data_IF_747384163367
#
_entry.id   IF_747384163367
#
_cell.length_a   1.000
_cell.length_b   1.000
_cell.length_c   1.000
_cell.angle_alpha   90.00
_cell.angle_beta   90.00
_cell.angle_gamma   90.00
#
_symmetry.space_group_name_H-M   'P 1'
#
loop_
_entity.id
_entity.type
_entity.pdbx_description
1 polymer ?
#
# COMPACT_ATOMS: atom_id res chain seq x y z
N UNK A 1 -63.79 -35.41 22.12
CA UNK A 1 -65.00 -34.87 22.00
C UNK A 1 -65.16 -34.20 21.11
N UNK A 2 -66.01 -34.14 20.08
CA UNK A 2 -66.53 -33.77 19.12
C UNK A 2 -65.67 -32.63 17.95
N UNK A 3 -65.35 -33.49 16.88
CA UNK A 3 -65.78 -34.11 15.34
C UNK A 3 -66.66 -33.02 14.84
N UNK A 4 -66.14 -32.84 13.74
CA UNK A 4 -66.91 -32.40 12.35
C UNK A 4 -66.40 -30.95 11.73
N UNK A 5 -66.38 -31.31 10.72
CA UNK A 5 -66.38 -31.93 9.43
C UNK A 5 -66.62 -30.99 7.88
N UNK A 6 -66.19 -31.36 6.55
CA UNK A 6 -66.28 -32.03 5.62
C UNK A 6 -66.90 -30.32 5.18
N UNK A 7 -66.50 -29.77 3.65
CA UNK A 7 -67.16 -29.51 2.88
C UNK A 7 -66.26 -29.50 1.30
N UNK A 8 -66.61 -30.18 0.48
CA UNK A 8 -65.93 -30.05 -1.09
C UNK A 8 -67.28 -29.30 -1.83
N UNK A 9 -66.87 -28.56 -2.81
CA UNK A 9 -67.45 -28.08 -3.94
C UNK A 9 -66.20 -27.84 -4.89
N UNK A 10 -66.46 -28.70 -5.82
CA UNK A 10 -66.36 -28.59 -6.88
C UNK A 10 -67.14 -28.02 -8.44
N UNK A 11 -66.55 -27.00 -8.72
CA UNK A 11 -67.28 -26.57 -9.94
C UNK A 11 -66.28 -26.23 -11.32
N UNK A 12 -66.75 -27.32 -12.21
CA UNK A 12 -65.91 -27.69 -13.74
C UNK A 12 -66.78 -26.29 -14.06
N UNK A 13 -66.33 -25.13 -14.90
CA UNK A 13 -66.36 -24.64 -16.20
C UNK A 13 -65.57 -24.22 -16.71
N UNK A 14 -65.99 -24.95 -18.22
CA UNK A 14 -65.28 -24.93 -19.42
C UNK A 14 -64.93 -23.96 -20.09
N UNK A 15 -63.58 -23.45 -20.80
CA UNK A 15 -63.40 -23.19 -22.14
C UNK A 15 -63.16 -21.51 -22.61
N UNK A 16 -62.40 -21.01 -22.60
CA UNK A 16 -62.14 -20.17 -23.71
C UNK A 16 -60.88 -20.01 -24.05
N UNK A 17 -60.44 -20.77 -25.25
CA UNK A 17 -58.81 -20.77 -26.12
C UNK A 17 -58.67 -19.41 -26.64
N UNK A 18 -58.34 -18.45 -26.64
CA UNK A 18 -57.31 -17.52 -26.55
C UNK A 18 -55.53 -17.50 -26.35
N UNK A 19 -55.32 -17.96 -27.67
CA UNK A 19 -53.97 -17.77 -28.44
C UNK A 19 -53.48 -16.16 -28.05
N UNK A 20 -52.65 -16.37 -26.75
CA UNK A 20 -52.28 -14.41 -26.58
C UNK A 20 -50.73 -14.96 -27.00
N UNK A 21 -50.41 -14.65 -28.22
CA UNK A 21 -49.03 -15.05 -28.33
C UNK A 21 -48.38 -13.45 -27.80
N UNK A 22 -47.52 -13.90 -26.66
CA UNK A 22 -46.92 -12.93 -25.67
C UNK A 22 -45.37 -12.87 -26.65
N UNK A 23 -45.18 -11.59 -27.35
CA UNK A 23 -43.94 -11.50 -28.15
C UNK A 23 -42.91 -10.74 -26.84
N UNK A 24 -42.21 -11.34 -26.63
CA UNK A 24 -41.03 -11.34 -25.96
C UNK A 24 -40.12 -10.23 -26.76
N UNK A 25 -40.38 -9.18 -26.25
CA UNK A 25 -39.37 -8.16 -27.01
C UNK A 25 -38.29 -8.61 -25.72
N UNK A 26 -37.19 -8.72 -26.43
CA UNK A 26 -35.92 -8.86 -25.34
C UNK A 26 -35.48 -7.55 -25.77
N UNK A 27 -35.30 -7.04 -24.70
CA UNK A 27 -34.72 -5.38 -24.51
C UNK A 27 -33.29 -5.77 -24.41
N UNK A 28 -32.99 -4.89 -25.61
CA UNK A 28 -31.51 -5.06 -25.98
C UNK A 28 -30.85 -4.55 -24.69
N UNK A 29 -30.11 -5.28 -23.98
CA UNK A 29 -28.95 -4.75 -23.11
C UNK A 29 -28.07 -3.81 -23.45
N UNK A 30 -28.21 -2.46 -23.46
CA UNK A 30 -27.67 -1.34 -23.78
C UNK A 30 -25.96 -1.78 -23.27
N UNK A 31 -25.71 -1.60 -24.99
CA UNK A 31 -23.89 -1.39 -25.07
C UNK A 31 -23.24 -0.78 -23.73
N UNK A 32 -22.83 -1.53 -22.99
CA UNK A 32 -21.75 -0.33 -22.04
C UNK A 32 -20.80 0.70 -22.71
N UNK A 33 -21.15 1.50 -22.72
CA UNK A 33 -20.45 2.51 -23.33
C UNK A 33 -19.11 2.35 -23.23
N UNK A 34 -18.42 2.18 -23.41
CA UNK A 34 -16.65 2.17 -23.27
C UNK A 34 -16.28 3.30 -23.22
N UNK A 35 -16.08 4.52 -22.04
CA UNK A 35 -15.13 5.65 -22.19
C UNK A 35 -14.50 5.85 -23.07
N UNK A 36 -14.40 6.85 -23.56
CA UNK A 36 -13.62 7.28 -24.73
C UNK A 36 -11.91 6.86 -24.01
N UNK A 37 -11.46 6.17 -24.19
CA UNK A 37 -10.04 6.27 -23.86
C UNK A 37 -9.05 7.55 -23.97
N UNK A 38 -9.04 7.92 -23.23
CA UNK A 38 -8.11 9.55 -23.36
C UNK A 38 -7.01 9.14 -23.88
N UNK A 39 -6.56 10.19 -25.02
CA UNK A 39 -5.03 10.00 -25.32
C UNK A 39 -4.20 9.92 -24.63
N UNK A 40 -3.18 8.67 -24.81
CA UNK A 40 -1.99 8.88 -23.74
C UNK A 40 -0.89 9.88 -24.31
N UNK A 41 -0.21 10.31 -22.98
CA UNK A 41 0.40 11.08 -23.08
C UNK A 41 1.53 11.26 -23.88
N UNK A 42 2.34 11.05 -24.45
CA UNK A 42 3.74 10.91 -25.31
C UNK A 42 4.48 10.95 -24.03
N UNK A 43 4.98 9.45 -24.41
CA UNK A 43 6.17 9.39 -23.22
C UNK A 43 7.45 10.38 -23.17
N UNK A 44 7.17 10.97 -22.17
CA UNK A 44 8.28 12.15 -21.91
C UNK A 44 9.86 11.24 -22.45
N UNK A 45 10.55 12.49 -23.31
CA UNK A 45 11.65 12.00 -23.83
C UNK A 45 12.45 11.33 -22.87
N UNK A 46 13.54 10.34 -23.41
CA UNK A 46 14.47 9.50 -22.25
C UNK A 46 15.36 10.68 -22.09
N UNK A 47 15.53 12.00 -21.67
CA UNK A 47 17.25 12.79 -21.44
C UNK A 47 16.72 13.13 -19.48
N UNK A 48 16.65 12.38 -18.72
CA UNK A 48 16.95 11.99 -17.15
C UNK A 48 16.45 11.33 -17.08
N UNK A 49 16.44 10.32 -17.33
CA UNK A 49 15.34 9.27 -16.99
C UNK A 49 15.58 8.30 -15.23
N UNK A 50 14.35 8.57 -14.48
CA UNK A 50 14.16 7.47 -13.54
C UNK A 50 14.55 6.55 -13.85
N UNK A 51 14.90 6.08 -12.21
CA UNK A 51 15.33 4.59 -12.48
C UNK A 51 13.79 3.46 -12.67
N UNK A 52 13.92 2.62 -13.21
CA UNK A 52 12.53 2.09 -14.08
C UNK A 52 12.53 1.35 -12.30
N UNK A 53 11.25 1.27 -12.18
CA UNK A 53 10.20 0.11 -10.76
C UNK A 53 10.89 -0.88 -11.10
N UNK A 54 11.18 -1.83 -10.19
CA UNK A 54 11.52 -3.49 -10.40
C UNK A 54 10.07 -4.35 -10.55
N UNK A 55 10.06 -5.07 -11.74
CA UNK A 55 9.03 -5.56 -12.32
C UNK A 55 8.29 -6.57 -11.38
N UNK A 56 9.21 -6.93 -9.80
CA UNK A 56 8.35 -7.78 -9.25
C UNK A 56 7.53 -6.96 -7.79
N UNK A 57 7.80 -5.73 -8.21
CA UNK A 57 7.53 -5.14 -7.15
C UNK A 57 5.65 -4.08 -7.78
N UNK A 58 5.95 -4.18 -9.41
CA UNK A 58 4.81 -4.10 -9.79
C UNK A 58 3.37 -4.24 -9.49
N UNK A 59 2.70 -3.72 -8.79
CA UNK A 59 1.56 -4.84 -8.38
C UNK A 59 0.21 -4.87 -9.69
N UNK A 60 -0.59 -5.78 -9.84
CA UNK A 60 -1.08 -5.90 -11.29
C UNK A 60 -2.33 -5.18 -11.40
N UNK A 61 -2.69 -4.42 -9.98
CA UNK A 61 -3.47 -3.64 -10.46
C UNK A 61 -3.38 -2.48 -10.30
N UNK A 62 -1.69 -1.87 -9.89
CA UNK A 62 -1.26 -0.66 -10.09
C UNK A 62 -0.46 -0.67 -11.63
N UNK A 63 -0.56 -1.37 -12.26
CA UNK A 63 0.04 -0.98 -13.55
C UNK A 63 -1.27 -1.36 -14.54
N UNK A 64 -2.23 -1.52 -14.28
CA UNK A 64 -3.08 -1.80 -15.34
C UNK A 64 -4.15 -0.94 -15.58
N UNK A 65 -4.06 -0.11 -14.94
CA UNK A 65 -6.21 0.71 -15.17
C UNK A 65 -5.90 1.94 -14.87
N UNK A 66 -5.18 2.45 -13.94
CA UNK A 66 -5.72 4.29 -13.70
C UNK A 66 -4.86 5.21 -14.16
N UNK A 67 -3.15 4.28 -14.55
CA UNK A 67 -2.43 5.65 -14.68
C UNK A 67 -1.44 5.24 -15.74
N UNK A 68 -1.96 4.45 -16.58
CA UNK A 68 -1.71 4.62 -18.00
C UNK A 68 -0.24 4.59 -17.89
N UNK A 69 0.73 4.34 -18.11
CA UNK A 69 1.80 4.44 -17.68
C UNK A 69 2.39 5.71 -16.84
N UNK A 70 2.58 5.00 -15.99
CA UNK A 70 3.52 5.37 -14.83
C UNK A 70 4.22 6.10 -14.24
N UNK A 71 4.38 7.41 -14.83
CA UNK A 71 5.13 8.33 -13.74
C UNK A 71 5.27 7.86 -12.28
N UNK A 72 4.31 7.33 -12.26
CA UNK A 72 3.72 7.20 -10.83
C UNK A 72 3.49 5.74 -9.96
N UNK A 73 3.69 4.65 -10.93
CA UNK A 73 3.62 3.20 -10.29
C UNK A 73 4.93 3.28 -9.60
N UNK A 74 4.58 3.18 -8.11
CA UNK A 74 5.04 2.81 -6.63
C UNK A 74 5.11 1.45 -6.37
N UNK A 75 6.32 1.11 -5.67
CA UNK A 75 6.44 -0.26 -5.23
C UNK A 75 5.22 -0.57 -4.11
N UNK A 76 4.65 -1.69 -4.49
CA UNK A 76 3.70 -2.13 -4.27
C UNK A 76 4.36 -2.72 -2.23
N UNK A 77 3.76 -2.06 -0.82
CA UNK A 77 4.33 -2.63 0.20
C UNK A 77 3.57 -3.97 0.48
N UNK A 78 2.23 -3.97 -0.37
CA UNK A 78 2.34 -5.59 -0.01
C UNK A 78 3.38 -6.62 -0.23
N UNK A 79 3.78 -6.26 -1.45
CA UNK A 79 5.07 -6.96 -1.83
C UNK A 79 6.00 -7.06 -1.46
N UNK A 80 6.46 -6.46 -0.63
CA UNK A 80 7.12 -6.28 0.60
C UNK A 80 7.16 -7.10 1.49
N UNK A 81 5.71 -6.87 1.88
CA UNK A 81 5.31 -7.84 3.48
C UNK A 81 5.43 -9.24 2.74
N UNK A 82 4.97 -9.48 1.62
CA UNK A 82 5.05 -11.48 1.20
C UNK A 82 6.80 -11.62 0.90
N UNK A 83 7.30 -10.87 0.77
CA UNK A 83 8.74 -11.13 0.94
C UNK A 83 9.11 -10.95 2.59
N UNK A 84 8.70 -10.39 3.23
CA UNK A 84 9.20 -10.83 4.54
C UNK A 84 8.34 -12.07 5.21
N UNK A 85 7.44 -12.61 4.81
CA UNK A 85 7.34 -13.91 4.90
C UNK A 85 8.09 -14.81 4.39
N UNK A 86 9.09 -14.79 3.36
CA UNK A 86 10.13 -15.69 3.41
C UNK A 86 11.58 -15.93 4.64
N UNK A 87 11.62 -14.61 5.24
CA UNK A 87 12.52 -14.23 6.44
C UNK A 87 12.01 -15.39 7.52
N UNK A 88 10.46 -15.75 7.93
CA UNK A 88 10.12 -16.08 8.88
C UNK A 88 9.28 -15.38 10.17
N UNK A 89 9.10 -15.94 11.27
CA UNK A 89 8.17 -15.52 12.05
C UNK A 89 9.24 -14.17 12.26
N UNK A 90 8.01 -13.03 12.33
CA UNK A 90 8.57 -11.82 12.97
C UNK A 90 8.35 -11.34 14.64
N UNK A 91 9.02 -10.71 14.94
CA UNK A 91 9.14 -10.51 16.71
C UNK A 91 8.41 -9.17 16.48
N UNK A 92 6.75 -8.86 16.93
CA UNK A 92 6.35 -7.49 16.78
C UNK A 92 7.18 -6.67 18.12
N UNK A 93 7.50 -7.43 18.89
CA UNK A 93 7.90 -6.28 20.00
C UNK A 93 9.29 -6.53 19.96
N UNK A 94 9.80 -6.24 19.00
CA UNK A 94 11.34 -6.12 18.70
C UNK A 94 11.17 -4.77 17.46
N UNK A 95 10.38 -4.95 16.90
CA UNK A 95 9.14 -4.50 15.70
C UNK A 95 8.68 -3.09 15.53
N UNK A 96 7.97 -3.45 16.67
CA UNK A 96 7.20 -2.24 16.99
C UNK A 96 8.05 -0.88 17.25
N UNK A 97 7.01 0.25 16.94
CA UNK A 97 7.73 1.69 17.12
C UNK A 97 6.34 2.46 17.98
N UNK A 98 6.88 3.26 18.73
CA UNK A 98 5.54 4.64 19.14
C UNK A 98 5.12 5.10 17.88
N UNK A 99 3.57 5.40 18.22
CA UNK A 99 2.92 5.44 16.89
C UNK A 99 3.03 7.03 17.69
N UNK A 100 3.20 7.92 16.24
CA UNK A 100 3.58 9.56 17.10
C UNK A 100 1.98 9.84 16.78
N UNK A 101 1.63 10.43 17.83
CA UNK A 101 0.62 11.18 18.12
C UNK A 101 -0.02 12.40 17.64
N UNK A 102 1.19 12.99 17.03
CA UNK A 102 0.66 14.30 16.92
C UNK A 102 1.15 14.53 15.23
N UNK A 103 0.39 14.67 14.56
CA UNK A 103 0.49 14.91 13.49
C UNK A 103 1.14 16.29 12.99
N UNK A 104 2.56 15.98 12.25
CA UNK A 104 2.79 17.27 11.43
C UNK A 104 2.10 17.78 10.75
N UNK A 105 2.53 19.18 10.57
CA UNK A 105 1.88 20.40 9.63
C UNK A 105 2.57 20.32 7.98
N UNK A 106 3.52 20.00 8.07
CA UNK A 106 4.41 19.66 6.84
C UNK A 106 3.89 18.46 5.83
N UNK A 107 2.99 18.61 4.96
CA UNK A 107 2.81 17.79 4.21
C UNK A 107 3.89 16.66 3.49
N UNK A 108 5.00 16.89 3.34
CA UNK A 108 5.81 15.66 3.00
C UNK A 108 6.50 15.33 3.79
N UNK A 109 6.30 15.34 5.27
CA UNK A 109 6.44 14.61 6.42
C UNK A 109 4.95 14.23 6.80
N UNK A 110 3.87 14.26 6.43
CA UNK A 110 2.51 14.03 6.63
C UNK A 110 2.51 12.60 5.92
N UNK A 111 2.64 12.68 4.70
CA UNK A 111 3.15 12.03 3.47
C UNK A 111 3.93 10.64 3.66
N UNK A 112 4.72 10.61 3.63
CA UNK A 112 5.92 9.78 4.30
C UNK A 112 5.43 9.21 5.48
N UNK A 113 5.15 9.82 6.54
CA UNK A 113 4.58 9.21 7.76
C UNK A 113 3.40 8.47 7.40
N UNK A 114 2.49 9.03 6.85
CA UNK A 114 1.36 8.12 6.02
C UNK A 114 1.84 6.58 5.69
N UNK A 115 2.47 6.32 4.74
CA UNK A 115 3.31 5.24 4.12
C UNK A 115 3.92 4.59 5.64
N UNK A 116 4.29 5.16 6.13
CA UNK A 116 5.10 4.40 7.19
C UNK A 116 4.23 3.75 8.20
N UNK A 117 2.99 4.45 8.54
CA UNK A 117 1.81 3.94 9.81
C UNK A 117 1.12 2.84 8.35
N UNK A 118 1.14 3.24 7.31
CA UNK A 118 0.37 1.65 6.64
C UNK A 118 2.06 0.32 6.70
N UNK A 119 2.70 0.58 6.79
CA UNK A 119 3.63 -0.47 6.62
C UNK A 119 3.90 -0.73 8.01
N UNK A 120 3.52 -0.35 9.08
CA UNK A 120 3.52 -0.87 10.55
C UNK A 120 1.89 -1.71 10.93
N UNK A 121 0.81 -0.65 10.36
CA UNK A 121 -0.56 -1.44 9.70
C UNK A 121 -0.29 -3.45 9.58
N UNK A 122 0.54 -3.60 8.35
CA UNK A 122 1.14 -5.03 7.94
C UNK A 122 1.63 -5.59 8.92
N UNK A 123 2.82 -5.08 10.12
CA UNK A 123 3.27 -5.46 10.85
C UNK A 123 2.66 -6.13 12.30
N UNK A 124 1.14 -5.15 12.29
CA UNK A 124 0.45 -5.86 12.99
C UNK A 124 -0.10 -6.95 12.57
N UNK A 125 -0.96 -6.50 11.40
CA UNK A 125 -1.75 -8.24 11.22
C UNK A 125 -0.50 -9.19 10.75
N UNK A 126 0.57 -9.08 10.29
CA UNK A 126 1.64 -10.01 9.66
C UNK A 126 1.95 -10.63 11.46
N UNK A 127 1.46 -9.85 12.42
CA UNK A 127 2.05 -10.37 13.92
C UNK A 127 1.08 -10.69 14.90
N UNK A 128 -0.40 -10.71 14.46
CA UNK A 128 -1.80 -10.92 14.40
C UNK A 128 -1.57 -10.37 16.05
N UNK A 129 -1.73 -8.52 15.88
CA UNK A 129 -1.85 -7.95 17.15
C UNK A 129 -2.74 -6.71 17.12
N UNK A 130 -3.94 -8.03 16.92
CA UNK A 130 -5.06 -6.97 17.01
C UNK A 130 -5.25 -5.43 17.92
N UNK A 131 -4.67 -5.45 19.14
CA UNK A 131 -4.75 -4.29 19.63
C UNK A 131 -3.72 -3.43 19.94
N UNK A 132 -2.86 -3.14 18.99
CA UNK A 132 -2.65 -2.29 17.90
C UNK A 132 -2.97 -1.54 16.52
N UNK A 133 -4.08 -2.18 16.61
CA UNK A 133 -4.36 -2.17 15.26
C UNK A 133 -5.26 -0.50 15.30
N UNK A 134 -5.90 -0.40 16.15
CA UNK A 134 -6.45 1.32 16.82
C UNK A 134 -5.66 2.09 16.59
N UNK A 135 -4.89 2.23 17.30
CA UNK A 135 -3.70 3.33 17.80
C UNK A 135 -3.14 3.62 16.16
N UNK A 136 -2.99 2.83 15.04
CA UNK A 136 -2.37 2.72 13.76
C UNK A 136 -3.61 3.44 12.83
N UNK A 137 -5.06 2.82 12.84
CA UNK A 137 -6.35 3.22 12.54
C UNK A 137 -6.02 4.95 12.68
N UNK A 138 -6.29 4.84 13.76
CA UNK A 138 -6.80 6.51 14.48
C UNK A 138 -5.48 7.64 13.62
N UNK A 139 -4.54 6.79 13.89
CA UNK A 139 -3.00 7.74 13.01
C UNK A 139 -3.50 7.76 11.92
N UNK A 140 -3.84 6.96 11.14
CA UNK A 140 -4.02 6.66 9.68
C UNK A 140 -4.71 8.04 9.17
N UNK A 141 -6.46 8.29 9.78
CA UNK A 141 -7.13 9.18 9.44
C UNK A 141 -6.52 10.03 9.75
N UNK A 142 -6.21 10.76 10.74
CA UNK A 142 -5.58 11.96 10.70
C UNK A 142 -4.49 12.20 9.74
N UNK A 143 -3.51 11.50 9.44
CA UNK A 143 -2.27 11.37 8.46
C UNK A 143 -3.11 12.02 7.28
N UNK A 144 -3.98 11.15 6.72
CA UNK A 144 -4.80 11.48 5.57
C UNK A 144 -5.75 12.47 4.98
N UNK A 145 -6.29 13.52 6.23
CA UNK A 145 -7.09 14.09 6.35
C UNK A 145 -6.21 15.54 5.55
N UNK A 146 -5.10 15.51 6.26
CA UNK A 146 -3.96 16.64 5.82
C UNK A 146 -3.62 16.28 4.70
N UNK A 147 -3.29 15.21 3.79
CA UNK A 147 -3.29 15.20 2.58
C UNK A 147 -4.53 15.35 1.41
N UNK A 148 -5.68 15.47 2.04
CA UNK A 148 -6.60 15.44 1.71
C UNK A 148 -7.09 14.29 1.33
N UNK A 149 -7.14 12.82 1.64
CA UNK A 149 -7.46 11.38 1.48
C UNK A 149 -8.43 11.13 2.57
N UNK A 150 -8.67 11.84 3.28
CA UNK A 150 -9.33 11.72 4.88
C UNK A 150 -10.31 11.03 4.34
N UNK A 151 -11.89 11.03 3.50
CA UNK A 151 -12.78 10.64 2.95
C UNK A 151 -12.64 9.24 2.93
N UNK A 152 -12.08 8.88 2.15
CA UNK A 152 -11.46 7.70 1.16
C UNK A 152 -10.93 6.58 2.63
N UNK A 153 -10.26 7.32 3.48
CA UNK A 153 -9.66 6.52 4.46
C UNK A 153 -10.51 6.23 5.93
N UNK A 154 -11.63 7.09 5.88
CA UNK A 154 -12.46 6.95 6.94
C UNK A 154 -13.19 5.41 6.78
N UNK A 155 -13.46 5.06 5.08
CA UNK A 155 -14.35 3.92 4.50
C UNK A 155 -13.31 2.39 4.99
N UNK A 156 -11.86 2.94 4.75
CA UNK A 156 -10.86 1.21 5.15
C UNK A 156 -10.84 1.72 6.61
N UNK A 157 -11.12 2.47 6.99
CA UNK A 157 -10.75 2.40 8.85
C UNK A 157 -11.65 1.66 9.59
N UNK A 158 -13.02 1.60 8.66
CA UNK A 158 -13.95 0.64 9.29
C UNK A 158 -13.79 -0.32 9.28
N UNK A 159 -13.63 -0.73 8.10
CA UNK A 159 -13.22 -2.06 7.37
C UNK A 159 -12.02 -2.50 8.07
N UNK A 160 -11.32 -2.05 8.42
CA UNK A 160 -10.22 -2.59 9.45
C UNK A 160 -10.41 -2.84 10.70
N UNK A 161 -11.26 -2.07 11.14
CA UNK A 161 -11.64 -2.43 12.44
C UNK A 161 -12.35 -3.31 12.38
N UNK A 162 -13.10 -3.50 11.89
CA UNK A 162 -14.34 -5.16 11.56
C UNK A 162 -13.65 -6.01 11.24
N UNK A 163 -12.57 -5.96 10.52
CA UNK A 163 -11.96 -7.03 10.34
C UNK A 163 -11.14 -8.08 11.78
N UNK A 164 -10.48 -7.07 11.85
CA UNK A 164 -9.57 -6.88 13.17
C UNK A 164 -10.20 -7.87 14.33
N UNK A 165 -11.33 -6.84 14.91
CA UNK A 165 -12.41 -7.66 15.74
C UNK A 165 -12.70 -9.18 15.52
N UNK A 166 -12.59 -9.28 14.26
CA UNK A 166 -13.29 -10.94 14.05
C UNK A 166 -12.13 -11.68 13.28
N UNK A 167 -10.59 -11.08 13.37
CA UNK A 167 -9.43 -12.04 13.25
C UNK A 167 -9.55 -12.25 11.96
N UNK A 168 -10.04 -11.71 11.02
CA UNK A 168 -9.52 -11.73 9.79
C UNK A 168 -8.59 -11.38 8.64
N UNK A 169 -7.72 -11.87 9.27
CA UNK A 169 -6.27 -11.51 8.60
C UNK A 169 -5.97 -11.52 7.59
N UNK A 170 -6.54 -12.14 6.40
CA UNK A 170 -6.35 -12.64 5.07
C UNK A 170 -7.17 -10.89 4.69
N UNK A 171 -8.21 -10.68 4.90
CA UNK A 171 -9.03 -9.78 4.63
C UNK A 171 -8.30 -8.48 5.18
N UNK A 172 -7.69 -8.68 6.37
CA UNK A 172 -6.98 -7.21 7.04
C UNK A 172 -6.02 -6.73 5.54
N UNK A 173 -5.05 -7.49 5.74
CA UNK A 173 -4.32 -7.19 4.52
C UNK A 173 -4.71 -7.36 3.29
N UNK A 174 -5.40 -7.56 2.67
CA UNK A 174 -6.20 -7.15 1.44
C UNK A 174 -6.48 -5.32 1.89
N UNK A 175 -7.36 -5.34 2.69
CA UNK A 175 -7.89 -4.37 3.21
C UNK A 175 -6.75 -2.94 3.50
N UNK A 176 -5.59 -3.20 3.69
CA UNK A 176 -4.16 -2.56 3.83
C UNK A 176 -3.61 -1.87 2.90
N UNK A 177 -3.64 -3.13 1.74
CA UNK A 177 -3.55 -3.00 0.19
C UNK A 177 -4.25 -1.90 -0.66
N UNK A 178 -5.64 -2.22 -0.84
CA UNK A 178 -6.53 -1.26 -0.96
C UNK A 178 -6.40 0.33 -0.76
N UNK A 179 -6.14 0.15 1.05
CA UNK A 179 -5.98 1.66 1.20
C UNK A 179 -4.69 2.17 1.10
N UNK A 180 -3.60 1.75 0.74
CA UNK A 180 -2.24 2.07 0.40
C UNK A 180 -3.19 2.43 -1.38
N UNK A 181 -2.99 1.76 -2.11
CA UNK A 181 -3.99 2.07 -3.65
C UNK A 181 -4.95 3.68 -3.84
N UNK A 182 -5.71 3.18 -2.54
CA UNK A 182 -7.02 4.35 -2.55
C UNK A 182 -5.96 5.70 -2.63
N UNK A 183 -5.22 5.63 -1.17
CA UNK A 183 -4.58 6.79 -1.24
C UNK A 183 -3.82 7.55 -2.29
N UNK A 184 -3.00 6.68 -3.13
CA UNK A 184 -2.13 6.99 -3.91
C UNK A 184 -3.02 7.13 -5.48
N UNK A 185 -4.52 6.70 -5.56
CA UNK A 185 -4.76 7.40 -6.43
C UNK A 185 -5.69 8.79 -6.04
N UNK A 186 -5.68 8.86 -4.89
CA UNK A 186 -6.55 10.02 -4.53
C UNK A 186 -5.58 11.15 -4.64
N UNK A 187 -4.30 11.02 -4.67
CA UNK A 187 -2.79 11.94 -4.84
C UNK A 187 -2.79 12.27 -6.14
N UNK A 188 -2.99 11.14 -7.30
CA UNK A 188 -3.09 11.42 -8.59
C UNK A 188 -4.41 12.21 -9.00
N UNK A 189 -5.21 11.85 -8.48
CA UNK A 189 -6.27 12.43 -9.19
C UNK A 189 -6.21 14.21 -8.72
N UNK A 190 -6.11 14.00 -7.39
CA UNK A 190 -5.46 15.67 -7.14
C UNK A 190 -4.12 16.19 -7.87
N UNK A 191 -3.56 15.58 -8.58
CA UNK A 191 -2.45 15.91 -9.38
C UNK A 191 -1.01 16.00 -8.72
N UNK A 192 -1.00 15.61 -7.47
CA UNK A 192 -0.50 15.47 -6.19
C UNK A 192 0.66 14.67 -6.09
N UNK A 193 1.29 14.39 -7.19
CA UNK A 193 2.53 13.18 -7.62
C UNK A 193 3.50 13.22 -6.81
N UNK A 194 4.19 13.41 -6.26
CA UNK A 194 5.01 13.92 -5.50
C UNK A 194 4.26 13.24 -3.84
N UNK A 195 3.54 14.13 -3.78
CA UNK A 195 2.88 13.49 -2.42
C UNK A 195 2.42 11.87 -2.36
N UNK A 196 2.17 11.06 -3.36
CA UNK A 196 1.85 9.48 -4.11
C UNK A 196 3.27 9.08 -3.43
N UNK A 197 4.33 9.69 -3.97
CA UNK A 197 5.89 8.80 -4.34
C UNK A 197 5.94 8.93 -2.62
N UNK A 198 5.94 10.57 -2.06
CA UNK A 198 5.92 10.17 -0.93
C UNK A 198 5.62 9.31 0.09
N UNK A 199 4.41 9.04 0.08
CA UNK A 199 3.70 8.04 0.90
C UNK A 199 4.50 6.45 0.59
N UNK A 200 5.02 6.32 -0.61
CA UNK A 200 4.91 4.83 -1.45
C UNK A 200 6.44 4.46 -0.56
N UNK A 201 7.44 6.01 -0.58
CA UNK A 201 8.61 5.77 -0.08
C UNK A 201 8.67 5.68 1.58
N UNK A 202 7.97 6.25 1.81
CA UNK A 202 7.69 6.02 3.60
C UNK A 202 7.10 4.56 3.99
N UNK A 203 6.62 3.98 3.21
CA UNK A 203 6.18 2.90 3.65
C UNK A 203 6.90 1.84 3.28
N UNK A 204 8.07 1.70 2.20
CA UNK A 204 9.23 1.02 1.79
C UNK A 204 10.26 1.53 2.36
N UNK A 205 10.31 2.27 2.98
CA UNK A 205 11.42 2.61 4.75
C UNK A 205 11.06 2.00 5.23
N UNK A 206 9.94 1.86 6.12
CA UNK A 206 9.68 1.49 7.25
C UNK A 206 9.69 -0.42 7.27
N UNK A 207 8.95 -0.68 5.59
CA UNK A 207 9.22 -2.11 5.62
C UNK A 207 10.50 -2.82 5.37
N UNK A 208 11.22 -1.75 5.13
CA UNK A 208 13.13 -1.88 4.67
C UNK A 208 13.46 -2.14 5.65
N UNK A 209 12.76 -1.52 6.89
CA UNK A 209 13.66 -1.66 8.40
C UNK A 209 13.18 -2.68 8.98
N UNK A 210 12.33 -2.90 9.28
CA UNK A 210 11.19 -4.25 10.02
C UNK A 210 12.17 -5.58 8.94
N UNK A 211 12.50 -5.51 7.53
CA UNK A 211 13.46 -6.58 6.60
C UNK A 211 14.45 -7.00 7.54
N UNK A 212 15.70 -5.58 7.62
CA UNK A 212 16.91 -5.69 7.73
C UNK A 212 17.06 -5.92 9.36
N UNK A 213 16.19 -5.24 10.26
CA UNK A 213 16.58 -5.36 11.76
C UNK A 213 15.66 -7.21 11.78
N UNK A 214 15.24 -8.05 11.46
CA UNK A 214 14.74 -8.90 11.63
C UNK A 214 15.48 -9.86 10.79
N UNK A 215 16.18 -9.61 9.39
CA UNK A 215 17.88 -10.51 9.34
C UNK A 215 18.69 -10.24 9.84
N UNK A 216 19.13 -8.90 10.59
CA UNK A 216 20.15 -8.37 11.60
C UNK A 216 20.28 -9.36 13.22
N UNK A 217 18.75 -9.49 13.77
CA UNK A 217 18.23 -10.42 14.91
C UNK A 217 18.79 -11.78 14.66
N UNK A 218 18.34 -12.77 13.20
CA UNK A 218 18.14 -13.73 12.97
C UNK A 218 18.92 -14.03 11.37
N UNK A 219 20.39 -13.57 11.40
CA UNK A 219 21.34 -13.98 10.37
C UNK A 219 21.15 -15.13 9.85
N UNK A 220 20.86 -15.39 8.65
CA UNK A 220 21.38 -15.90 7.38
C UNK A 220 21.95 -15.80 6.33
N UNK A 221 22.64 -16.33 5.47
CA UNK A 221 22.66 -15.92 4.31
C UNK A 221 22.19 -16.03 3.11
N UNK A 222 21.27 -16.96 3.53
CA UNK A 222 19.88 -16.88 2.52
C UNK A 222 19.14 -15.48 2.56
N UNK A 223 18.31 -15.35 3.87
CA UNK A 223 18.01 -14.26 4.25
C UNK A 223 18.14 -13.28 3.89
N UNK A 224 19.69 -13.03 4.12
CA UNK A 224 20.91 -11.57 3.74
C UNK A 224 20.39 -11.02 2.27
N UNK A 225 20.37 -12.12 1.21
CA UNK A 225 20.32 -11.96 -0.27
C UNK A 225 19.07 -11.28 -0.59
N UNK A 226 17.99 -11.17 -0.20
CA UNK A 226 16.67 -10.67 0.06
C UNK A 226 16.57 -9.45 0.30
N UNK A 227 17.54 -9.50 1.19
CA UNK A 227 17.48 -7.89 1.41
C UNK A 227 18.49 -6.78 0.42
N UNK A 228 19.21 -7.67 -0.55
CA UNK A 228 20.32 -6.81 -1.70
C UNK A 228 19.11 -6.35 -2.72
N UNK A 229 18.26 -5.15 -2.59
CA UNK A 229 17.96 -4.46 -3.42
C UNK A 229 18.48 -3.51 -3.69
N UNK A 230 19.35 -2.98 -4.73
CA UNK A 230 20.02 -1.40 -5.11
C UNK A 230 19.11 -0.72 -5.99
N UNK A 231 18.11 -1.52 -6.80
CA UNK A 231 17.31 -1.36 -7.32
C UNK A 231 16.00 -0.29 -6.62
N UNK A 232 15.52 -0.63 -5.96
CA UNK A 232 14.35 -0.41 -5.31
C UNK A 232 15.42 1.25 -4.66
N UNK A 233 16.17 1.20 -3.79
CA UNK A 233 16.73 2.04 -2.89
C UNK A 233 17.36 3.33 -4.15
N UNK A 234 17.46 2.73 -5.42
CA UNK A 234 18.10 3.84 -6.22
C UNK A 234 16.91 4.34 -6.81
N UNK A 235 15.73 3.74 -7.27
CA UNK A 235 14.52 4.04 -8.00
C UNK A 235 13.91 5.41 -6.82
N UNK A 236 13.89 5.07 -5.36
CA UNK A 236 13.34 6.08 -4.58
C UNK A 236 14.37 7.54 -4.55
N UNK A 237 15.80 7.24 -4.26
CA UNK A 237 16.77 8.16 -4.04
C UNK A 237 16.59 9.15 -5.59
N UNK A 238 16.83 8.21 -6.84
CA UNK A 238 15.96 9.39 -8.67
C UNK A 238 14.89 10.01 -8.03
N UNK A 239 13.79 9.28 -7.72
CA UNK A 239 12.91 9.56 -7.41
C UNK A 239 12.88 11.30 -6.67
N UNK A 240 13.40 11.54 -5.63
CA UNK A 240 13.46 12.66 -4.58
C UNK A 240 13.92 13.68 -5.62
N UNK A 241 15.35 13.47 -6.57
CA UNK A 241 15.46 14.11 -7.57
C UNK A 241 14.73 15.09 -8.51
N UNK A 242 13.78 13.89 -8.83
CA UNK A 242 12.58 14.87 -9.95
C UNK A 242 11.68 15.20 -9.21
N UNK A 243 11.11 15.12 -7.96
CA UNK A 243 10.02 16.17 -7.01
C UNK A 243 10.10 17.58 -7.41
N UNK A 244 8.87 18.15 -7.58
CA UNK A 244 8.52 19.90 -7.89
C UNK A 244 10.16 20.70 -6.92
N UNK A 245 10.38 21.52 -7.15
CA UNK A 245 11.22 22.42 -6.84
C UNK A 245 11.27 23.01 -5.50
N UNK A 246 9.56 23.03 -5.27
CA UNK A 246 9.40 23.66 -3.72
C UNK A 246 9.84 22.01 -3.13
N UNK A 247 9.55 21.08 -3.26
CA UNK A 247 9.93 19.87 -2.59
C UNK A 247 11.37 19.22 -2.24
N UNK A 248 11.99 19.36 -3.78
CA UNK A 248 13.47 19.25 -3.84
C UNK A 248 14.10 20.23 -2.50
N UNK A 249 13.81 21.28 -2.23
CA UNK A 249 14.53 22.12 -1.11
C UNK A 249 14.34 22.10 0.50
N UNK A 250 13.28 20.63 0.67
CA UNK A 250 13.18 20.25 2.21
C UNK A 250 14.82 19.23 2.58
N UNK A 251 15.11 19.63 3.85
CA UNK A 251 16.08 19.48 4.65
C UNK A 251 15.51 17.56 4.67
N UNK A 252 14.81 17.25 4.94
CA UNK A 252 14.25 15.93 5.31
C UNK A 252 14.64 14.87 3.93
N UNK A 253 14.06 15.56 2.96
CA UNK A 253 14.20 14.88 1.98
C UNK A 253 15.57 14.48 0.83
N UNK A 254 16.29 15.83 1.36
CA UNK A 254 17.78 15.66 1.23
C UNK A 254 18.48 14.27 1.86
N UNK A 255 18.37 14.34 3.44
CA UNK A 255 18.84 13.17 3.96
C UNK A 255 18.25 12.28 3.52
N UNK A 256 17.09 11.74 3.39
CA UNK A 256 16.35 10.78 2.79
C UNK A 256 17.23 10.03 1.95
N UNK A 257 17.83 11.09 0.33
CA UNK A 257 18.10 10.82 -0.70
C UNK A 257 19.63 10.01 -0.91
N UNK A 258 20.33 11.06 0.42
CA UNK A 258 21.90 11.02 0.63
C UNK A 258 21.45 9.57 1.59
N UNK A 259 21.20 9.06 2.63
CA UNK A 259 20.80 7.90 3.17
C UNK A 259 20.34 6.93 2.64
N UNK A 260 19.35 6.97 1.19
CA UNK A 260 19.17 5.65 0.01
C UNK A 260 20.34 5.93 -0.68
N UNK A 261 21.25 6.53 -1.16
CA UNK A 261 22.52 6.25 -1.92
C UNK A 261 23.45 5.44 -1.27
N UNK A 262 23.18 6.02 0.19
CA UNK A 262 24.41 5.53 0.95
C UNK A 262 24.17 3.95 1.38
N UNK A 263 22.87 3.29 1.30
CA UNK A 263 22.25 2.42 1.18
C UNK A 263 22.46 1.39 -0.20
N UNK A 264 22.40 2.15 -1.22
CA UNK A 264 22.81 1.05 -2.39
C UNK A 264 23.89 1.35 -2.66
N UNK A 265 24.99 1.92 -2.34
CA UNK A 265 26.24 1.73 -2.63
C UNK A 265 26.98 0.29 -1.71
N UNK A 266 25.90 0.05 -0.37
CA UNK A 266 26.64 -1.14 0.33
C UNK A 266 26.07 -2.32 -0.07
N UNK A 267 24.47 -2.30 -0.93
CA UNK A 267 24.19 -3.67 -1.57
C UNK A 267 24.91 -3.80 -2.51
N UNK A 268 25.57 -2.91 -3.55
CA UNK A 268 26.26 -2.74 -4.53
C UNK A 268 27.49 -3.53 -4.72
N UNK A 269 27.97 -3.21 -3.70
CA UNK A 269 29.69 -4.05 -2.84
C UNK A 269 29.40 -5.48 -2.63
N UNK A 270 28.09 -5.82 -2.69
CA UNK A 270 28.21 -7.91 -2.16
C UNK A 270 28.41 -8.40 -3.38
N UNK A 271 28.31 -7.75 -5.05
CA UNK A 271 28.60 -8.54 -6.13
C UNK A 271 27.57 -9.85 -6.03
N UNK A 272 26.40 -9.89 -5.97
CA UNK A 272 25.26 -10.90 -5.78
C UNK A 272 25.37 -12.18 -4.52
N UNK A 273 26.58 -11.54 -3.90
CA UNK A 273 26.35 -12.40 -3.07
C UNK A 273 25.51 -11.87 -1.55
N UNK A 274 24.95 -12.17 -0.67
CA UNK A 274 24.18 -11.98 0.59
C UNK A 274 25.22 -11.25 1.01
N UNK A 275 24.64 -9.94 1.98
CA UNK A 275 25.46 -9.37 3.28
C UNK A 275 25.79 -10.40 4.11
N UNK A 276 27.04 -9.98 4.80
CA UNK A 276 27.47 -10.57 5.72
C UNK A 276 26.79 -10.22 7.20
N UNK A 277 27.48 -10.55 7.97
CA UNK A 277 25.96 -10.30 9.28
C UNK A 277 26.44 -8.92 10.26
N UNK A 278 27.99 -8.66 9.80
CA UNK A 278 28.30 -7.63 10.16
C UNK A 278 27.45 -6.06 8.70
N UNK A 279 27.72 -6.64 7.75
CA UNK A 279 26.98 -5.87 6.63
C UNK A 279 25.58 -5.71 7.00
N UNK A 280 24.72 -6.85 7.22
CA UNK A 280 23.15 -7.14 7.41
C UNK A 280 22.92 -5.84 9.00
N UNK A 281 24.36 -5.72 9.52
CA UNK A 281 23.63 -4.70 10.82
C UNK A 281 23.94 -3.65 10.78
N UNK A 282 24.71 -3.22 9.71
CA UNK A 282 25.11 -2.07 9.12
C UNK A 282 24.19 -1.55 8.63
N UNK A 283 23.46 -2.16 7.56
CA UNK A 283 22.35 -1.68 6.42
C UNK A 283 20.75 -1.42 7.41
N UNK A 284 20.45 -2.55 8.67
CA UNK A 284 19.71 -2.43 9.74
C UNK A 284 19.61 -0.89 10.43
N UNK A 285 20.66 -0.62 10.69
CA UNK A 285 21.31 0.43 11.67
C UNK A 285 20.89 1.65 10.49
N UNK A 286 21.16 2.08 9.55
CA UNK A 286 20.95 3.18 7.99
C UNK A 286 19.46 2.84 8.27
N UNK A 287 19.08 1.68 7.52
CA UNK A 287 17.07 1.73 7.61
C UNK A 287 16.68 2.50 8.71
N UNK A 288 17.27 2.56 9.44
CA UNK A 288 16.32 2.24 10.97
C UNK A 288 16.38 3.88 11.03
N UNK A 289 17.80 4.24 10.82
CA UNK A 289 18.05 6.01 10.97
C UNK A 289 17.08 7.27 9.63
N UNK A 290 16.79 6.29 9.04
CA UNK A 290 15.87 7.10 7.75
C UNK A 290 14.53 6.55 8.12
N UNK A 291 14.31 5.64 8.32
CA UNK A 291 13.11 5.46 8.95
C UNK A 291 12.64 6.71 10.41
N UNK A 292 13.35 6.31 11.01
CA UNK A 292 13.60 8.12 12.14
C UNK A 292 13.13 8.93 11.33
N UNK A 293 14.18 9.55 11.07
CA UNK A 293 14.18 11.08 10.25
C UNK A 293 12.37 11.37 9.38
N UNK A 294 12.14 10.54 8.95
CA UNK A 294 10.67 10.31 8.62
C UNK A 294 9.50 10.69 10.01
N UNK A 295 10.13 9.86 11.33
CA UNK A 295 8.88 9.71 12.17
C UNK A 295 9.13 10.59 13.32
N UNK A 296 10.08 10.95 13.23
CA UNK A 296 10.17 12.11 14.31
C UNK A 296 11.66 13.35 14.00
N UNK A 297 11.31 14.02 13.12
CA UNK A 297 12.06 15.17 12.31
C UNK A 297 12.16 16.21 13.25
N UNK A 298 11.47 16.63 14.36
CA UNK A 298 12.10 17.30 15.49
C UNK A 298 13.16 17.01 16.25
N UNK A 299 14.03 16.06 16.40
CA UNK A 299 14.88 15.43 17.19
C UNK A 299 16.34 15.39 15.84
N UNK A 300 16.69 16.07 15.13
CA UNK A 300 17.32 15.89 14.02
C UNK A 300 17.99 17.56 13.68
#
# INVERSE_FOLDING_TARGET
MHHLGLSLARLTLMGFLGSLTLAVSFAQTPEAVVPPKLPIPPKPGAEGGKAPIPEDLIGDEHVREEFGVNEFTTPSIRKLFEMLDGLGKLSYDNLKRPINRQTPSDRVLVSLGLGTLIADGFLIVQCEKVEAMEDVGRALIKYAKVIGAGARMNRHTQSLFEHSINGKWDNLRSELALTQADVEAEMVQLRDVDIAHLVSLGGWLRAFEIATRSVADNYTEEKSRRLVRPDIAEYYASGLENLSPAHQANPTLKALQEGLTAMTHLMITTEGKGLTAEQAAVLAAKAAVLSHIVTDPMNN
#
